data_IF_363584688459
#
_entry.id   IF_363584688459
#
_cell.length_a   1.000
_cell.length_b   1.000
_cell.length_c   1.000
_cell.angle_alpha   90.00
_cell.angle_beta   90.00
_cell.angle_gamma   90.00
#
_symmetry.space_group_name_H-M   'P 1'
#
loop_
_entity.id
_entity.type
_entity.pdbx_description
1 polymer ?
#
# COMPACT_ATOMS: atom_id res chain seq x y z
N UNK A 1 77.02 17.32 23.09
CA UNK A 1 76.46 15.77 22.90
C UNK A 1 74.83 15.65 23.38
N UNK A 2 74.75 16.45 24.82
CA UNK A 2 73.39 16.51 25.84
C UNK A 2 72.60 17.44 25.01
N UNK A 3 72.92 18.49 24.58
CA UNK A 3 72.16 19.80 23.85
C UNK A 3 71.61 19.33 22.61
N UNK A 4 72.49 18.80 21.53
CA UNK A 4 72.17 18.03 20.47
C UNK A 4 71.14 16.58 20.89
N UNK A 5 71.26 16.28 21.33
CA UNK A 5 69.89 14.99 21.69
C UNK A 5 68.76 15.68 22.13
N UNK A 6 68.70 16.65 23.16
CA UNK A 6 67.51 17.38 23.44
C UNK A 6 66.69 17.86 22.13
N UNK A 7 67.83 18.61 21.22
CA UNK A 7 66.82 18.81 19.80
C UNK A 7 66.45 18.21 18.83
N UNK A 8 67.25 17.08 18.88
CA UNK A 8 66.42 15.87 18.16
C UNK A 8 65.52 15.27 18.89
N UNK A 9 65.23 15.10 20.09
CA UNK A 9 63.79 14.63 20.92
C UNK A 9 62.49 15.98 20.95
N UNK A 10 63.11 17.21 20.80
CA UNK A 10 61.98 17.84 20.60
C UNK A 10 61.94 18.07 19.00
N UNK A 11 62.52 17.79 18.11
CA UNK A 11 62.02 17.92 16.54
C UNK A 11 61.31 16.56 16.81
N UNK A 12 61.68 15.03 16.72
CA UNK A 12 60.62 14.08 16.83
C UNK A 12 59.35 14.05 17.23
N UNK A 13 59.56 15.18 18.84
CA UNK A 13 58.08 15.35 19.27
C UNK A 13 57.09 15.95 18.27
N UNK A 14 57.68 17.52 17.93
CA UNK A 14 56.96 18.01 16.77
C UNK A 14 56.64 17.21 15.67
N UNK A 15 57.36 16.81 15.10
CA UNK A 15 56.81 15.74 14.23
C UNK A 15 56.10 14.88 13.83
N UNK A 16 56.62 14.09 15.59
CA UNK A 16 55.06 13.03 15.33
C UNK A 16 53.57 14.11 16.04
N UNK A 17 53.79 15.06 16.44
CA UNK A 17 52.37 15.54 16.85
C UNK A 17 52.11 16.32 15.34
N UNK A 18 53.15 16.71 14.46
CA UNK A 18 52.79 17.43 13.28
C UNK A 18 51.99 16.03 12.28
N UNK A 19 52.31 14.61 12.62
CA UNK A 19 52.29 13.63 12.04
C UNK A 19 51.17 13.20 12.30
N UNK A 20 50.77 14.01 14.20
CA UNK A 20 49.12 13.15 14.14
C UNK A 20 48.34 14.39 13.68
N UNK A 21 48.74 15.48 13.56
CA UNK A 21 47.59 16.23 12.73
C UNK A 21 47.47 15.86 11.27
N UNK A 22 48.39 15.60 10.95
CA UNK A 22 48.04 15.03 9.40
C UNK A 22 47.19 13.63 9.41
N UNK A 23 47.29 12.53 10.12
CA UNK A 23 46.63 11.57 10.02
C UNK A 23 45.12 12.05 10.39
N UNK A 24 44.99 13.12 11.73
CA UNK A 24 43.65 13.22 11.64
C UNK A 24 42.62 14.08 10.90
N UNK A 25 42.98 14.88 9.59
CA UNK A 25 42.25 15.50 8.98
C UNK A 25 41.77 14.10 7.88
N UNK A 26 40.62 13.50 8.50
CA UNK A 26 39.72 12.97 7.73
C UNK A 26 38.84 14.13 7.51
N UNK A 27 39.10 14.31 5.62
CA UNK A 27 38.48 15.36 5.17
C UNK A 27 36.81 15.38 5.41
N UNK A 28 36.66 15.65 6.54
CA UNK A 28 34.62 15.66 6.43
C UNK A 28 34.07 16.20 5.32
N UNK A 29 34.36 17.29 4.66
CA UNK A 29 33.87 17.64 3.63
C UNK A 29 33.72 16.08 2.62
N UNK A 30 35.05 15.98 2.10
CA UNK A 30 35.11 14.87 1.33
C UNK A 30 33.78 13.49 1.51
N UNK A 31 33.71 13.23 2.86
CA UNK A 31 32.43 12.30 3.02
C UNK A 31 31.61 12.83 2.95
N UNK A 32 31.09 13.49 3.58
CA UNK A 32 29.74 14.47 3.17
C UNK A 32 29.75 14.74 1.76
N UNK A 33 30.62 15.40 0.74
CA UNK A 33 30.17 14.99 -0.64
C UNK A 33 29.64 13.54 -1.23
N UNK A 34 30.84 12.74 -0.80
CA UNK A 34 30.57 11.11 -1.21
C UNK A 34 29.33 10.80 -0.94
N UNK A 35 29.06 10.76 0.33
CA UNK A 35 27.68 10.12 0.78
C UNK A 35 26.67 10.98 0.29
N UNK A 36 26.29 12.62 -0.03
CA UNK A 36 25.85 13.68 -0.66
C UNK A 36 25.42 13.21 -2.02
N UNK A 37 26.82 12.45 -2.95
CA UNK A 37 26.81 12.09 -4.38
C UNK A 37 25.98 10.62 -4.57
N UNK A 38 26.31 9.84 -3.46
CA UNK A 38 25.82 8.45 -3.35
C UNK A 38 24.23 8.57 -2.86
N UNK A 39 23.96 9.63 -2.30
CA UNK A 39 22.57 9.58 -2.44
C UNK A 39 21.50 9.86 -3.46
N UNK A 40 22.25 10.78 -3.84
CA UNK A 40 21.71 11.40 -5.69
C UNK A 40 21.95 10.39 -6.34
N UNK A 41 22.70 9.00 -6.45
CA UNK A 41 22.46 8.20 -7.07
C UNK A 41 21.72 7.22 -7.10
N UNK A 42 21.10 7.42 -6.09
CA UNK A 42 20.14 6.07 -5.28
C UNK A 42 21.09 5.02 -4.75
N UNK A 43 22.62 5.04 -4.43
CA UNK A 43 23.42 4.14 -4.27
C UNK A 43 23.62 4.47 -2.42
N UNK A 44 22.20 4.01 -1.61
CA UNK A 44 21.90 4.42 -0.13
C UNK A 44 22.41 3.43 0.32
N UNK A 45 23.24 2.57 0.46
CA UNK A 45 24.32 1.72 1.11
C UNK A 45 25.32 2.22 1.16
N UNK A 46 25.81 2.59 0.32
CA UNK A 46 26.85 3.88 0.08
C UNK A 46 26.76 4.81 0.82
N UNK A 47 25.97 5.65 0.65
CA UNK A 47 25.38 7.08 1.45
C UNK A 47 25.66 6.45 2.65
N UNK A 48 25.03 6.02 3.10
CA UNK A 48 25.50 5.33 4.83
C UNK A 48 26.83 4.89 5.32
N UNK A 49 27.27 4.05 4.56
CA UNK A 49 28.85 4.14 4.95
C UNK A 49 29.17 5.20 5.24
N UNK A 50 29.28 6.25 4.15
CA UNK A 50 30.10 7.61 4.33
C UNK A 50 29.62 8.92 5.26
N UNK A 51 27.83 8.85 5.56
CA UNK A 51 27.85 9.39 6.74
C UNK A 51 27.90 8.19 8.74
N UNK A 52 28.50 7.17 8.41
CA UNK A 52 28.55 6.45 9.59
C UNK A 52 30.06 7.03 9.51
N UNK A 53 31.17 6.92 8.96
CA UNK A 53 32.22 7.64 9.06
C UNK A 53 32.21 8.89 9.76
N UNK A 54 31.29 10.46 9.05
CA UNK A 54 30.63 11.49 9.33
C UNK A 54 30.38 11.24 10.89
N UNK A 55 29.32 10.49 11.26
CA UNK A 55 28.70 10.49 12.47
C UNK A 55 29.77 10.09 13.76
N UNK A 56 30.93 9.94 13.45
CA UNK A 56 32.04 8.93 14.30
C UNK A 56 32.71 10.41 14.70
N UNK A 57 33.00 11.19 13.49
CA UNK A 57 33.97 12.12 13.17
C UNK A 57 33.39 13.53 13.96
N UNK A 58 32.13 13.70 13.66
CA UNK A 58 31.47 14.80 13.75
C UNK A 58 29.89 14.46 14.43
N UNK A 59 30.37 14.16 16.11
CA UNK A 59 28.84 13.76 16.88
C UNK A 59 27.64 15.04 16.70
N UNK A 60 27.93 16.18 16.25
CA UNK A 60 27.10 17.58 16.42
C UNK A 60 26.66 18.09 15.24
N UNK A 61 26.98 17.37 13.97
CA UNK A 61 26.28 18.04 12.57
C UNK A 61 24.92 17.56 12.60
N UNK A 62 24.36 17.87 12.62
CA UNK A 62 22.53 17.63 12.22
C UNK A 62 22.64 17.45 10.78
N UNK A 63 23.45 17.71 9.68
CA UNK A 63 23.03 17.68 8.33
C UNK A 63 23.78 15.78 8.01
N UNK A 64 24.97 15.73 8.31
CA UNK A 64 25.35 14.32 8.73
C UNK A 64 23.99 13.35 8.80
N UNK A 65 23.73 13.63 10.00
CA UNK A 65 22.15 12.43 10.63
C UNK A 65 20.85 12.64 9.53
N UNK A 66 20.73 13.65 9.18
CA UNK A 66 19.55 13.70 8.16
C UNK A 66 19.97 13.07 7.08
N UNK A 67 21.08 13.25 6.26
CA UNK A 67 21.23 12.56 4.98
C UNK A 67 21.38 11.20 5.77
N UNK A 68 21.77 10.84 5.95
CA UNK A 68 21.91 9.15 6.20
C UNK A 68 20.32 9.03 6.87
N UNK A 69 19.65 9.76 7.87
CA UNK A 69 18.33 9.09 7.68
C UNK A 69 17.27 9.30 6.56
N UNK A 70 17.81 9.92 5.05
CA UNK A 70 17.37 9.72 3.95
C UNK A 70 17.44 8.63 3.54
N UNK A 71 19.15 8.03 3.61
CA UNK A 71 19.62 7.06 2.67
C UNK A 71 19.13 5.84 3.40
N UNK A 72 18.83 5.92 5.11
CA UNK A 72 17.91 4.62 5.87
C UNK A 72 16.43 4.49 5.24
N UNK A 73 15.85 5.26 5.15
CA UNK A 73 14.57 6.07 4.46
C UNK A 73 14.15 4.73 3.16
N UNK A 74 14.75 5.75 2.45
CA UNK A 74 14.57 5.29 0.74
C UNK A 74 15.47 3.78 0.71
N UNK A 75 15.69 3.18 2.11
CA UNK A 75 16.39 1.13 1.51
C UNK A 75 15.45 0.64 2.83
N UNK A 76 14.55 1.37 2.98
CA UNK A 76 12.98 1.16 3.88
C UNK A 76 13.07 0.80 5.52
N UNK A 77 14.58 1.41 6.02
CA UNK A 77 14.90 1.54 7.40
C UNK A 77 14.00 2.37 8.00
N UNK A 78 13.16 2.45 8.33
CA UNK A 78 12.00 3.57 8.97
C UNK A 78 12.52 3.64 10.02
N UNK A 79 13.35 2.55 10.75
CA UNK A 79 13.37 2.96 12.46
C UNK A 79 14.59 3.61 12.63
N UNK A 80 15.79 3.32 11.77
CA UNK A 80 16.89 3.52 11.62
C UNK A 80 16.88 5.03 11.09
N UNK A 81 15.99 5.94 10.73
CA UNK A 81 15.62 6.55 9.46
C UNK A 81 15.37 7.61 10.80
N UNK A 82 13.82 6.78 11.24
CA UNK A 82 13.75 7.94 12.44
C UNK A 82 14.50 8.21 13.40
N UNK A 83 15.40 7.17 14.09
CA UNK A 83 16.51 7.57 14.72
C UNK A 83 17.34 8.71 14.92
N UNK A 84 17.52 9.08 13.34
CA UNK A 84 18.68 9.73 12.66
C UNK A 84 18.33 11.19 12.73
N UNK A 85 17.05 11.24 12.40
CA UNK A 85 16.06 12.21 12.33
C UNK A 85 15.79 12.62 13.72
N UNK A 86 15.26 12.00 14.34
CA UNK A 86 15.49 11.95 16.22
C UNK A 86 17.13 13.21 16.66
N UNK A 87 17.80 12.51 16.00
CA UNK A 87 18.96 13.34 16.12
C UNK A 87 19.32 14.80 15.63
N UNK A 88 18.48 14.79 14.06
CA UNK A 88 18.72 15.96 13.35
C UNK A 88 18.34 16.88 14.12
N UNK A 89 16.97 16.75 14.38
CA UNK A 89 15.70 17.80 14.80
C UNK A 89 16.45 18.15 16.46
N UNK A 90 17.12 17.69 17.12
CA UNK A 90 17.46 17.72 18.71
C UNK A 90 19.13 18.64 18.18
N UNK A 91 19.49 18.66 17.51
CA UNK A 91 21.36 18.72 17.14
C UNK A 91 20.37 20.63 16.70
N UNK A 92 19.58 20.51 15.91
CA UNK A 92 19.24 21.72 15.74
C UNK A 92 17.11 22.10 15.54
N UNK A 93 16.91 22.55 16.34
CA UNK A 93 15.54 22.46 16.45
C UNK A 93 14.45 23.47 16.32
N UNK A 94 15.41 24.23 14.73
CA UNK A 94 14.62 25.02 13.78
C UNK A 94 15.05 24.31 12.29
N UNK A 95 15.59 22.97 12.40
CA UNK A 95 16.06 22.77 11.03
C UNK A 95 14.49 22.06 10.71
N UNK A 96 14.07 22.64 9.30
CA UNK A 96 12.59 22.57 9.03
C UNK A 96 12.36 20.88 8.32
N UNK A 97 13.39 20.53 7.45
CA UNK A 97 13.56 19.41 6.74
C UNK A 97 14.01 18.19 7.81
N UNK A 98 14.34 18.54 9.14
CA UNK A 98 14.78 17.31 9.77
C UNK A 98 13.20 16.71 10.41
N UNK A 99 12.51 18.02 10.88
CA UNK A 99 10.80 17.87 10.91
C UNK A 99 9.93 17.38 9.72
N UNK A 100 10.44 18.31 8.69
CA UNK A 100 9.23 17.25 7.49
C UNK A 100 9.50 15.87 7.30
N UNK A 101 10.69 15.27 7.28
CA UNK A 101 11.33 14.11 6.60
C UNK A 101 10.62 13.08 8.60
N UNK A 102 10.87 13.37 9.08
CA UNK A 102 10.47 12.70 10.57
C UNK A 102 8.65 12.44 10.58
N UNK A 103 8.31 13.49 10.10
CA UNK A 103 6.91 13.82 9.99
C UNK A 103 6.64 12.52 9.05
N UNK A 104 6.75 12.59 8.13
CA UNK A 104 7.03 11.75 6.65
C UNK A 104 6.88 10.14 7.29
N UNK A 105 8.47 10.07 7.93
CA UNK A 105 8.37 8.60 8.54
C UNK A 105 7.50 8.20 9.59
N UNK A 106 6.57 9.19 10.38
CA UNK A 106 6.17 8.84 11.37
C UNK A 106 4.57 8.24 10.50
N UNK A 107 4.26 9.43 9.72
CA UNK A 107 3.40 8.65 9.04
C UNK A 107 2.88 7.51 8.22
N UNK A 108 4.10 7.17 8.20
CA UNK A 108 4.22 5.47 7.43
C UNK A 108 4.36 4.46 8.95
N UNK A 109 5.18 5.05 9.88
CA UNK A 109 4.35 3.91 11.16
C UNK A 109 2.62 3.75 11.70
N UNK A 110 1.98 4.79 10.66
CA UNK A 110 0.49 4.93 10.99
C UNK A 110 0.43 6.22 12.59
N UNK A 111 1.33 6.57 12.84
CA UNK A 111 1.33 7.28 13.90
C UNK A 111 1.09 8.82 13.31
N UNK A 112 0.13 9.06 13.26
CA UNK A 112 -0.69 10.30 12.68
C UNK A 112 -0.74 11.52 13.42
N UNK A 113 -0.99 11.35 14.80
CA UNK A 113 -0.49 12.48 15.72
C UNK A 113 0.60 12.57 15.76
N UNK A 114 1.83 12.44 15.72
CA UNK A 114 3.24 12.46 15.73
C UNK A 114 3.49 12.79 14.80
N UNK A 115 3.20 12.59 13.50
CA UNK A 115 3.81 12.76 12.07
C UNK A 115 3.10 14.40 12.21
N UNK A 116 1.84 14.51 12.04
CA UNK A 116 0.87 16.30 11.98
C UNK A 116 1.73 17.19 12.81
N UNK A 117 2.23 16.92 13.97
CA UNK A 117 2.59 17.67 15.24
C UNK A 117 4.38 17.96 14.48
N UNK A 118 4.87 17.23 14.02
CA UNK A 118 6.33 17.87 13.29
C UNK A 118 6.04 18.70 11.64
N UNK A 119 4.99 18.19 10.93
CA UNK A 119 4.46 18.64 9.57
C UNK A 119 4.14 19.99 10.51
N UNK A 120 3.34 20.10 11.37
CA UNK A 120 3.14 21.46 11.39
C UNK A 120 4.29 22.10 11.90
N UNK A 121 4.95 21.82 12.99
CA UNK A 121 5.98 22.03 13.58
C UNK A 121 7.50 23.21 12.24
N UNK A 122 7.31 22.07 10.93
CA UNK A 122 7.98 22.56 9.66
C UNK A 122 7.57 23.62 8.89
N UNK A 123 6.06 23.01 9.18
CA UNK A 123 5.11 24.75 8.73
C UNK A 123 5.27 25.97 9.19
N UNK A 124 5.47 26.14 10.60
CA UNK A 124 5.23 27.10 11.65
C UNK A 124 7.02 27.67 11.36
N UNK A 125 7.44 26.90 11.07
CA UNK A 125 9.17 27.65 10.76
C UNK A 125 9.54 27.78 9.70
N UNK A 126 8.55 27.61 8.02
CA UNK A 126 8.47 27.77 7.09
C UNK A 126 7.50 27.50 6.26
N UNK A 127 6.57 28.50 6.61
CA UNK A 127 4.99 28.65 6.14
C UNK A 127 4.85 29.24 4.72
N UNK A 128 6.14 29.39 4.23
CA UNK A 128 6.01 29.52 2.43
C UNK A 128 6.44 28.50 1.75
N UNK A 129 6.81 27.21 2.50
CA UNK A 129 7.50 26.07 1.85
C UNK A 129 5.98 25.35 1.57
N UNK A 130 5.76 25.58 0.72
CA UNK A 130 4.54 24.64 -0.33
C UNK A 130 4.02 23.17 -0.48
N UNK A 131 5.55 22.15 -0.06
CA UNK A 131 5.79 20.95 -0.04
C UNK A 131 5.22 20.38 1.17
N UNK A 132 5.33 21.31 2.02
CA UNK A 132 5.32 20.89 3.32
C UNK A 132 3.32 20.70 3.70
N UNK A 133 2.86 21.70 3.15
CA UNK A 133 1.55 21.28 2.95
C UNK A 133 0.81 20.11 2.20
N UNK A 134 1.44 20.11 1.13
CA UNK A 134 1.16 18.85 0.36
C UNK A 134 1.48 16.79 1.26
N UNK A 135 2.73 17.50 1.87
CA UNK A 135 3.26 16.24 2.48
C UNK A 135 2.05 15.96 4.04
N UNK A 136 1.63 17.09 4.82
CA UNK A 136 0.35 17.37 5.97
C UNK A 136 -0.77 17.19 4.93
N UNK A 137 -1.15 17.37 3.81
CA UNK A 137 -2.57 16.79 3.39
C UNK A 137 -2.44 15.05 3.29
N UNK A 138 -1.04 14.81 2.38
CA UNK A 138 -1.38 13.54 2.67
C UNK A 138 -1.34 12.69 3.63
N UNK A 139 -0.73 13.10 4.88
CA UNK A 139 -0.79 12.55 6.11
C UNK A 139 -2.46 12.35 6.46
N UNK A 140 -3.05 13.41 6.27
CA UNK A 140 -4.43 13.86 6.85
C UNK A 140 -4.95 13.14 5.75
N UNK A 141 -5.18 12.61 4.88
CA UNK A 141 -5.91 11.57 4.03
C UNK A 141 -5.26 10.53 4.99
N UNK A 142 -4.31 9.96 5.22
CA UNK A 142 -3.69 8.67 5.74
C UNK A 142 -4.96 8.46 7.04
N UNK A 143 -4.68 9.61 7.58
CA UNK A 143 -5.60 9.69 9.31
C UNK A 143 -6.99 9.67 9.26
N UNK A 144 -7.84 9.46 7.72
CA UNK A 144 -9.22 9.90 7.25
C UNK A 144 -9.37 11.26 7.45
N UNK A 145 -8.73 12.18 7.47
CA UNK A 145 -9.20 13.45 7.91
C UNK A 145 -9.20 14.60 6.52
N UNK A 146 -10.36 13.78 5.81
CA UNK A 146 -10.41 14.32 4.26
C UNK A 146 -10.56 15.90 3.98
N UNK A 147 -11.21 16.42 5.05
CA UNK A 147 -11.64 17.87 4.39
C UNK A 147 -10.36 18.80 5.13
N UNK A 148 -9.53 18.11 6.15
CA UNK A 148 -7.87 18.72 6.16
C UNK A 148 -7.31 18.51 5.14
N UNK A 149 -7.16 17.26 4.87
CA UNK A 149 -6.36 16.86 3.30
C UNK A 149 -6.69 18.01 2.30
N UNK A 150 -7.84 17.99 1.98
CA UNK A 150 -8.28 19.08 0.67
C UNK A 150 -7.85 20.53 0.91
N UNK A 151 -8.38 20.73 2.06
CA UNK A 151 -7.47 22.42 2.32
C UNK A 151 -6.19 22.43 2.24
N UNK A 152 -5.22 21.49 2.48
CA UNK A 152 -3.62 21.21 2.32
C UNK A 152 -3.59 21.28 0.94
N UNK A 153 -4.20 20.65 0.23
CA UNK A 153 -3.80 20.03 -1.31
C UNK A 153 -4.59 21.49 -2.50
N UNK A 154 -5.35 21.77 -1.58
CA UNK A 154 -6.15 23.13 -2.26
C UNK A 154 -4.47 24.70 -1.83
N UNK A 155 -4.51 24.71 -0.88
CA UNK A 155 -3.12 25.27 -0.51
C UNK A 155 -2.05 25.00 -1.21
N UNK A 156 -1.75 24.04 -1.77
CA UNK A 156 -0.64 23.40 -2.25
C UNK A 156 -1.05 24.01 -3.84
N UNK A 157 -2.14 23.30 -4.49
CA UNK A 157 -2.61 23.80 -5.93
C UNK A 157 -2.15 25.24 -6.34
N UNK A 158 -2.83 25.96 -5.33
CA UNK A 158 -3.08 27.33 -5.73
C UNK A 158 -1.58 27.87 -6.12
N UNK A 159 -0.27 27.36 -5.55
CA UNK A 159 1.12 27.73 -5.96
C UNK A 159 1.69 26.59 -6.79
N UNK A 160 1.67 25.12 -6.77
CA UNK A 160 1.92 24.64 -7.65
C UNK A 160 0.62 24.03 -8.43
N UNK A 161 -0.43 24.97 -9.47
CA UNK A 161 -1.14 24.18 -10.17
C UNK A 161 -1.13 23.22 -11.30
N UNK A 162 0.23 22.92 -11.96
CA UNK A 162 0.59 22.04 -12.87
C UNK A 162 1.49 20.79 -12.15
N UNK A 163 1.00 20.18 -10.72
CA UNK A 163 1.52 19.22 -10.35
C UNK A 163 0.17 18.37 -10.18
N UNK A 164 0.41 17.06 -11.33
CA UNK A 164 -1.14 16.16 -11.27
C UNK A 164 -1.04 15.11 -10.15
N UNK A 165 -0.22 14.84 -8.97
CA UNK A 165 -0.31 14.13 -8.04
C UNK A 165 -1.28 14.76 -6.91
N UNK A 166 -1.20 16.25 -7.39
CA UNK A 166 -1.65 17.28 -6.42
C UNK A 166 -3.59 17.51 -6.63
N UNK A 167 -3.93 17.22 -7.65
CA UNK A 167 -5.15 16.66 -8.27
C UNK A 167 -5.21 15.16 -8.07
N UNK A 168 -4.94 13.98 -8.15
CA UNK A 168 -4.92 13.08 -7.81
C UNK A 168 -5.29 12.93 -6.32
N UNK A 169 -4.30 12.99 -5.47
CA UNK A 169 -4.53 13.32 -3.73
C UNK A 169 -5.83 13.93 -3.62
N UNK A 170 -5.99 15.06 -3.53
CA UNK A 170 -7.43 15.75 -4.15
C UNK A 170 -8.91 15.23 -4.07
N UNK A 171 -8.74 14.84 -5.59
CA UNK A 171 -9.55 13.65 -5.58
C UNK A 171 -10.10 12.60 -5.25
N UNK A 172 -8.93 11.98 -4.75
CA UNK A 172 -8.87 10.35 -4.04
C UNK A 172 -9.68 11.16 -2.88
N UNK A 173 -9.38 12.57 -1.88
CA UNK A 173 -9.99 13.16 -0.63
C UNK A 173 -11.68 13.45 -0.93
N UNK A 174 -12.23 14.12 -1.85
CA UNK A 174 -13.35 13.87 -2.33
C UNK A 174 -14.26 12.67 -2.78
N UNK A 175 -13.48 11.66 -3.13
CA UNK A 175 -13.93 10.40 -3.03
C UNK A 175 -14.48 10.07 -1.78
N UNK A 176 -13.52 9.90 -1.08
CA UNK A 176 -14.20 9.32 0.54
C UNK A 176 -15.01 10.47 0.99
N UNK A 177 -15.08 11.16 0.53
CA UNK A 177 -16.39 11.97 1.28
C UNK A 177 -17.69 12.45 -0.12
N UNK A 178 -17.83 11.10 -0.40
CA UNK A 178 -18.78 10.78 -1.43
C UNK A 178 -18.97 12.24 -2.58
N UNK A 179 -17.96 13.12 -2.84
CA UNK A 179 -18.09 13.93 -3.49
C UNK A 179 -17.35 13.34 -4.72
N UNK A 180 -18.23 12.86 -5.79
CA UNK A 180 -17.65 12.02 -6.72
C UNK A 180 -17.09 12.88 -7.94
N UNK A 181 -18.34 14.12 -7.95
CA UNK A 181 -18.37 14.88 -9.45
C UNK A 181 -16.72 15.59 -8.84
N UNK A 182 -16.57 16.43 -8.00
CA UNK A 182 -15.74 16.88 -7.91
C UNK A 182 -14.25 16.03 -8.14
N UNK A 183 -14.28 14.76 -7.61
CA UNK A 183 -13.08 13.65 -7.80
C UNK A 183 -12.69 13.19 -8.93
N UNK A 184 -13.94 13.00 -10.11
CA UNK A 184 -13.46 13.27 -11.90
C UNK A 184 -12.89 14.36 -12.43
N UNK A 185 -13.62 15.61 -11.83
CA UNK A 185 -13.00 16.72 -12.38
C UNK A 185 -11.55 16.86 -12.14
N UNK A 186 -11.16 16.81 -10.82
CA UNK A 186 -9.77 16.41 -10.36
C UNK A 186 -8.62 15.16 -10.81
N UNK A 187 -9.01 14.37 -10.89
CA UNK A 187 -8.81 13.44 -12.80
C UNK A 187 -8.94 13.68 -13.75
N UNK A 188 -9.64 14.39 -14.55
CA UNK A 188 -9.43 14.81 -15.54
C UNK A 188 -8.80 15.77 -15.85
N UNK A 189 -8.07 16.54 -14.36
CA UNK A 189 -6.95 17.69 -14.40
C UNK A 189 -6.43 16.92 -14.44
N UNK A 190 -5.77 16.28 -13.58
CA UNK A 190 -4.56 15.35 -13.51
C UNK A 190 -4.35 14.67 -15.09
N UNK A 191 -4.92 14.20 -15.36
CA UNK A 191 -4.78 13.17 -16.64
C UNK A 191 -4.13 14.50 -17.99
N UNK A 192 -4.72 15.71 -18.23
CA UNK A 192 -4.70 16.68 -18.78
C UNK A 192 -3.28 17.38 -18.12
N UNK A 193 -3.01 17.46 -17.30
CA UNK A 193 -1.57 17.47 -17.05
C UNK A 193 -0.36 16.86 -17.64
N UNK A 194 -0.50 15.38 -17.11
CA UNK A 194 0.24 14.44 -17.62
C UNK A 194 -0.67 13.48 -18.16
N UNK A 195 -0.54 13.17 -19.22
CA UNK A 195 -1.63 12.36 -20.87
C UNK A 195 -0.50 10.63 -20.39
N UNK A 196 0.69 10.67 -20.08
CA UNK A 196 1.35 9.70 -20.09
C UNK A 196 1.62 8.82 -18.84
N UNK A 197 0.83 9.63 -17.80
CA UNK A 197 0.59 8.78 -16.11
C UNK A 197 -0.21 7.99 -16.65
N UNK A 198 -0.19 6.29 -16.08
CA UNK A 198 -1.24 6.09 -15.73
C UNK A 198 -2.03 5.86 -15.14
N UNK A 199 -1.64 6.18 -13.97
CA UNK A 199 -2.11 6.55 -12.34
C UNK A 199 -3.18 7.25 -12.11
N UNK A 200 -3.67 8.61 -13.23
CA UNK A 200 -4.83 9.29 -13.28
C UNK A 200 -5.68 8.36 -13.89
N UNK A 201 -5.59 7.30 -15.23
CA UNK A 201 -7.08 6.69 -16.04
C UNK A 201 -7.07 5.74 -14.35
N UNK A 202 -6.65 5.42 -14.12
CA UNK A 202 -6.56 4.16 -13.55
C UNK A 202 -7.85 4.68 -11.87
N UNK A 203 -7.43 5.26 -11.35
CA UNK A 203 -8.07 5.93 -10.55
C UNK A 203 -9.45 6.66 -11.05
N UNK A 204 -9.75 7.04 -12.15
CA UNK A 204 -10.91 7.83 -12.89
C UNK A 204 -11.73 6.26 -13.35
N UNK A 205 -11.29 5.74 -13.80
CA UNK A 205 -11.55 3.91 -14.24
C UNK A 205 -12.10 3.23 -12.89
N UNK A 206 -11.55 3.41 -11.73
CA UNK A 206 -11.83 2.55 -10.75
C UNK A 206 -13.32 3.59 -10.09
N UNK A 207 -12.92 4.73 -10.29
CA UNK A 207 -14.91 5.39 -9.75
C UNK A 207 -15.70 5.08 -10.84
N UNK A 208 -15.28 5.22 -11.98
CA UNK A 208 -15.92 4.73 -13.13
C UNK A 208 -16.99 3.04 -12.57
N UNK A 209 -16.31 2.22 -12.57
CA UNK A 209 -16.73 1.04 -11.90
C UNK A 209 -17.29 1.28 -10.86
N UNK A 210 -17.34 1.90 -9.62
CA UNK A 210 -17.93 1.80 -8.57
C UNK A 210 -19.39 2.32 -9.17
N UNK A 211 -19.21 3.03 -10.08
CA UNK A 211 -20.59 3.69 -10.38
C UNK A 211 -21.51 2.97 -11.27
N UNK A 212 -20.77 1.30 -11.50
CA UNK A 212 -21.60 0.91 -12.95
C UNK A 212 -20.96 1.82 -13.64
N UNK A 213 -20.35 2.34 -13.93
CA UNK A 213 -20.17 2.78 -15.56
C UNK A 213 -19.16 1.86 -16.54
N UNK A 214 -19.17 0.66 -16.62
CA UNK A 214 -18.23 -0.24 -16.77
C UNK A 214 -17.21 0.04 -18.28
N UNK A 215 -18.19 0.45 -18.96
CA UNK A 215 -17.77 0.91 -20.29
C UNK A 215 -16.83 1.91 -20.94
N UNK A 216 -16.62 2.84 -19.43
CA UNK A 216 -16.07 4.17 -19.45
C UNK A 216 -14.60 3.43 -18.18
N UNK A 217 -14.98 2.59 -17.63
CA UNK A 217 -14.06 1.65 -16.64
C UNK A 217 -12.68 1.41 -17.54
N UNK A 218 -13.61 0.37 -18.27
CA UNK A 218 -12.33 -0.56 -19.42
C UNK A 218 -12.11 0.47 -20.45
N UNK A 219 -12.68 1.26 -20.71
CA UNK A 219 -11.62 2.53 -21.58
C UNK A 219 -10.11 3.00 -21.10
N UNK A 220 -11.05 3.83 -19.72
CA UNK A 220 -9.38 4.10 -18.52
C UNK A 220 -8.47 2.72 -18.68
N UNK A 221 -9.19 1.83 -17.99
CA UNK A 221 -8.16 0.42 -18.06
C UNK A 221 -7.30 0.49 -19.36
N UNK A 222 -7.83 0.04 -20.55
CA UNK A 222 -7.02 0.12 -21.65
C UNK A 222 -6.14 1.34 -21.79
N UNK A 223 -6.10 2.20 -21.30
CA UNK A 223 -5.54 3.80 -21.55
C UNK A 223 -4.61 3.40 -20.74
N UNK A 224 -4.58 3.10 -19.46
CA UNK A 224 -3.60 2.22 -18.67
C UNK A 224 -2.60 1.63 -18.84
N UNK A 225 -3.30 0.16 -19.38
CA UNK A 225 -2.59 -0.83 -20.22
C UNK A 225 -1.50 -0.08 -21.14
N UNK A 226 -2.16 0.86 -22.07
CA UNK A 226 -1.31 1.09 -23.05
C UNK A 226 -0.38 1.96 -22.19
N UNK A 227 -0.17 2.44 -22.00
CA UNK A 227 1.11 3.48 -21.03
C UNK A 227 1.65 2.78 -20.15
N UNK A 228 1.07 1.78 -19.48
CA UNK A 228 2.11 0.75 -18.89
C UNK A 228 1.63 -0.73 -18.89
N UNK A 229 2.12 -1.74 -19.71
CA UNK A 229 2.11 -3.10 -20.12
C UNK A 229 1.94 -4.18 -18.90
N UNK A 230 2.82 -3.72 -17.67
CA UNK A 230 3.11 -4.60 -16.65
C UNK A 230 2.27 -3.95 -15.39
N UNK A 231 1.56 -3.10 -15.85
CA UNK A 231 0.49 -2.89 -14.90
C UNK A 231 -0.60 -3.82 -14.48
N UNK A 232 -0.39 -4.91 -13.12
CA UNK A 232 -1.25 -5.78 -13.34
C UNK A 232 -2.75 -5.30 -12.49
N UNK A 233 -2.51 -4.12 -11.48
CA UNK A 233 -3.80 -3.69 -11.34
C UNK A 233 -4.56 -3.29 -12.54
N UNK A 234 -3.93 -2.73 -13.60
CA UNK A 234 -5.25 -2.32 -14.41
C UNK A 234 -5.90 -3.06 -14.97
N UNK A 235 -4.76 -4.44 -15.48
CA UNK A 235 -5.74 -5.83 -15.69
C UNK A 235 -6.51 -6.21 -14.49
N UNK A 236 -6.28 -6.61 -13.42
CA UNK A 236 -7.40 -7.09 -12.42
C UNK A 236 -8.69 -6.26 -12.51
N UNK A 237 -8.68 -4.93 -12.66
CA UNK A 237 -9.74 -4.66 -12.28
C UNK A 237 -10.21 -4.40 -13.80
N UNK A 238 -9.67 -4.15 -14.97
CA UNK A 238 -10.22 -4.70 -16.14
C UNK A 238 -11.19 -5.99 -15.87
N UNK A 239 -10.37 -6.91 -15.68
CA UNK A 239 -11.06 -8.66 -15.75
C UNK A 239 -12.38 -8.33 -15.08
N UNK A 240 -12.25 -7.68 -13.51
CA UNK A 240 -13.89 -7.39 -13.08
C UNK A 240 -14.75 -6.78 -13.32
N UNK A 241 -14.40 -5.85 -14.72
CA UNK A 241 -15.68 -4.91 -15.55
C UNK A 241 -16.17 -6.37 -16.47
N UNK A 242 -14.68 -7.06 -16.74
CA UNK A 242 -15.74 -8.13 -18.28
C UNK A 242 -16.27 -9.09 -17.78
N UNK A 243 -16.32 -8.99 -16.52
CA UNK A 243 -16.54 -10.36 -15.55
C UNK A 243 -18.30 -9.65 -15.39
N UNK A 244 -18.54 -8.30 -14.77
CA UNK A 244 -19.73 -7.79 -14.54
C UNK A 244 -20.49 -7.79 -16.01
N UNK A 245 -19.71 -7.90 -16.91
CA UNK A 245 -20.47 -7.59 -17.97
C UNK A 245 -20.62 -8.95 -18.88
N UNK A 246 -20.34 -9.97 -18.29
CA UNK A 246 -20.30 -11.56 -18.47
C UNK A 246 -19.49 -12.00 -19.76
N UNK A 247 -18.18 -10.94 -19.84
CA UNK A 247 -17.17 -11.37 -21.11
C UNK A 247 -16.27 -12.16 -20.41
N UNK A 248 -16.56 -13.13 -19.81
CA UNK A 248 -16.04 -14.61 -19.16
C UNK A 248 -14.46 -14.64 -19.66
N UNK A 249 -14.42 -14.69 -21.12
CA UNK A 249 -13.29 -15.16 -21.55
C UNK A 249 -12.10 -14.05 -21.73
N UNK A 250 -12.64 -12.74 -21.70
CA UNK A 250 -11.85 -11.39 -21.72
C UNK A 250 -11.38 -11.20 -20.29
N UNK A 251 -12.31 -11.69 -19.12
CA UNK A 251 -11.60 -11.51 -17.83
C UNK A 251 -10.86 -12.24 -17.30
N UNK A 252 -10.79 -13.87 -18.21
CA UNK A 252 -10.11 -14.80 -17.56
C UNK A 252 -8.58 -14.57 -18.54
N UNK A 253 -8.05 -13.76 -19.29
CA UNK A 253 -7.45 -13.58 -20.51
C UNK A 253 -6.09 -12.30 -19.37
N UNK A 254 -7.29 -11.18 -18.84
CA UNK A 254 -6.74 -10.66 -17.75
C UNK A 254 -5.82 -11.09 -16.75
N UNK A 255 -6.96 -11.41 -15.86
CA UNK A 255 -6.63 -12.63 -14.61
C UNK A 255 -5.04 -13.14 -15.13
N UNK A 256 -5.50 -14.26 -16.09
CA UNK A 256 -4.15 -15.04 -16.77
C UNK A 256 -2.59 -14.00 -16.93
N UNK A 257 -3.05 -12.64 -17.77
CA UNK A 257 -1.89 -11.58 -17.70
C UNK A 257 -1.40 -11.31 -16.02
N UNK A 258 -2.24 -10.88 -14.97
CA UNK A 258 -2.01 -10.80 -13.87
C UNK A 258 -1.04 -11.61 -13.17
N UNK A 259 -1.28 -12.90 -13.36
CA UNK A 259 -0.70 -14.21 -12.78
C UNK A 259 0.43 -14.72 -13.45
N UNK A 260 0.76 -14.42 -14.35
CA UNK A 260 1.98 -14.38 -15.00
C UNK A 260 3.13 -13.46 -13.99
N UNK A 261 2.69 -12.08 -14.13
CA UNK A 261 3.18 -11.50 -13.51
C UNK A 261 3.36 -11.68 -11.56
N UNK A 262 2.52 -12.16 -11.55
CA UNK A 262 2.60 -12.67 -9.48
C UNK A 262 1.58 -13.59 -9.47
N UNK A 263 2.58 -14.62 -9.62
CA UNK A 263 2.18 -16.24 -9.82
C UNK A 263 1.39 -16.50 -8.39
N UNK A 264 1.42 -15.76 -7.14
CA UNK A 264 0.88 -16.45 -5.79
C UNK A 264 0.27 -15.44 -5.80
N UNK A 265 -0.46 -14.69 -6.13
CA UNK A 265 -2.00 -13.68 -6.18
C UNK A 265 -3.11 -14.49 -5.93
N UNK A 266 -3.43 -14.39 -4.70
CA UNK A 266 -4.22 -15.53 -3.74
C UNK A 266 -5.51 -14.78 -4.61
N UNK A 267 -5.89 -13.22 -4.61
CA UNK A 267 -6.98 -12.45 -5.06
C UNK A 267 -7.48 -13.37 -6.59
N UNK A 268 -6.38 -12.78 -6.97
CA UNK A 268 -6.46 -13.20 -8.75
C UNK A 268 -6.76 -14.30 -8.83
N UNK A 269 -6.08 -15.82 -8.07
CA UNK A 269 -6.54 -17.25 -8.04
C UNK A 269 -7.87 -17.50 -7.92
N UNK A 270 -8.14 -17.01 -6.91
CA UNK A 270 -9.32 -16.94 -6.55
C UNK A 270 -10.40 -16.21 -7.17
N UNK A 271 -10.41 -15.26 -7.94
CA UNK A 271 -11.43 -14.96 -8.91
C UNK A 271 -11.38 -15.71 -10.35
N UNK A 272 -10.30 -15.66 -10.72
CA UNK A 272 -10.14 -17.19 -11.99
C UNK A 272 -10.75 -17.81 -11.87
N UNK A 273 -10.56 -18.82 -10.71
CA UNK A 273 -11.21 -19.71 -9.67
C UNK A 273 -12.64 -19.88 -9.92
N UNK A 274 -13.43 -18.82 -9.57
CA UNK A 274 -14.42 -18.53 -9.29
C UNK A 274 -15.20 -18.43 -11.21
N UNK A 275 -14.52 -17.74 -11.68
CA UNK A 275 -14.83 -17.35 -13.34
C UNK A 275 -14.71 -19.05 -13.87
N UNK A 276 -13.59 -20.21 -14.06
CA UNK A 276 -13.46 -21.53 -14.19
C UNK A 276 -14.92 -22.45 -13.48
N UNK A 277 -15.06 -21.80 -12.84
CA UNK A 277 -16.41 -22.72 -12.19
C UNK A 277 -17.66 -22.20 -12.50
N UNK A 278 -17.88 -21.24 -13.17
CA UNK A 278 -18.86 -20.61 -13.71
C UNK A 278 -18.87 -21.41 -15.12
N UNK A 279 -17.70 -21.08 -15.66
CA UNK A 279 -17.31 -21.86 -17.36
C UNK A 279 -17.59 -23.09 -17.65
N UNK A 280 -17.67 -23.67 -16.10
CA UNK A 280 -17.77 -25.13 -15.78
C UNK A 280 -16.42 -26.17 -16.12
N UNK A 281 -15.33 -25.37 -15.66
CA UNK A 281 -13.84 -25.81 -15.99
C UNK A 281 -13.96 -25.78 -14.16
N UNK A 282 -14.31 -27.27 -14.10
CA UNK A 282 -14.21 -27.67 -12.48
C UNK A 282 -13.00 -27.54 -11.95
N UNK A 283 -12.43 -28.34 -12.71
CA UNK A 283 -10.38 -29.19 -12.77
C UNK A 283 -9.75 -27.91 -12.11
N UNK A 284 -9.54 -26.88 -13.34
CA UNK A 284 -8.93 -25.64 -13.22
C UNK A 284 -9.69 -24.37 -11.92
N UNK A 285 -10.73 -24.70 -11.50
CA UNK A 285 -11.27 -24.15 -10.71
C UNK A 285 -10.89 -24.65 -9.45
N UNK A 286 -10.65 -25.69 -9.02
CA UNK A 286 -10.36 -26.42 -8.09
C UNK A 286 -8.76 -26.80 -7.98
N UNK A 287 -7.70 -26.51 -8.83
CA UNK A 287 -6.46 -26.16 -8.63
C UNK A 287 -6.16 -24.42 -8.46
N UNK A 288 -6.91 -23.62 -8.78
CA UNK A 288 -7.06 -22.60 -8.05
C UNK A 288 -7.60 -22.31 -6.73
N UNK A 289 -8.53 -22.31 -6.13
CA UNK A 289 -9.02 -22.84 -5.34
C UNK A 289 -7.69 -23.64 -3.77
N UNK A 290 -7.33 -24.34 -4.68
CA UNK A 290 -5.81 -25.21 -3.66
C UNK A 290 -5.13 -24.23 -3.43
N UNK A 291 -4.80 -23.82 -4.47
CA UNK A 291 -3.75 -22.18 -4.61
C UNK A 291 -3.60 -21.25 -3.57
N UNK A 292 -5.33 -21.14 -3.43
CA UNK A 292 -5.45 -19.66 -2.49
C UNK A 292 -5.35 -20.39 -0.90
N UNK A 293 -6.12 -21.63 -0.94
CA UNK A 293 -5.93 -22.05 0.37
C UNK A 293 -4.30 -23.04 1.15
N UNK A 294 -3.33 -22.80 -0.47
CA UNK A 294 -1.70 -23.09 0.10
C UNK A 294 -1.61 -21.85 0.53
N UNK A 295 -1.43 -20.83 0.43
CA UNK A 295 -1.17 -19.37 0.39
C UNK A 295 -2.31 -19.11 1.67
N UNK A 296 -3.31 -19.24 1.81
CA UNK A 296 -4.23 -18.88 3.55
C UNK A 296 -5.22 -19.82 3.76
N UNK A 297 -4.44 -20.35 4.41
CA UNK A 297 -4.91 -22.01 4.96
C UNK A 297 -6.26 -21.50 5.80
N UNK A 298 -6.39 -20.03 6.38
CA UNK A 298 -8.06 -19.55 7.31
C UNK A 298 -8.97 -19.05 6.48
N UNK A 299 -8.48 -18.79 5.14
CA UNK A 299 -9.52 -18.28 3.86
C UNK A 299 -11.17 -19.28 3.90
N UNK A 300 -12.15 -18.79 4.63
CA UNK A 300 -13.43 -18.66 4.39
C UNK A 300 -14.03 -19.23 3.32
N UNK A 301 -13.80 -17.87 2.41
CA UNK A 301 -14.34 -18.30 1.16
C UNK A 301 -14.08 -19.01 0.26
N UNK A 302 -12.78 -19.52 0.46
CA UNK A 302 -12.24 -20.57 -0.63
C UNK A 302 -12.34 -21.88 -0.64
N UNK A 303 -12.46 -22.29 1.03
CA UNK A 303 -13.50 -23.27 1.30
C UNK A 303 -14.68 -23.68 0.93
N UNK A 304 -15.76 -22.44 1.11
CA UNK A 304 -16.88 -22.17 0.67
C UNK A 304 -17.17 -22.35 -0.88
N UNK A 305 -16.50 -21.95 -1.67
CA UNK A 305 -16.60 -21.97 -2.90
C UNK A 305 -16.18 -23.32 -3.61
N UNK A 306 -14.78 -23.74 -2.85
CA UNK A 306 -14.63 -24.93 -3.47
C UNK A 306 -15.51 -25.99 -2.98
N UNK A 307 -16.29 -25.82 -1.89
CA UNK A 307 -17.34 -26.95 -1.52
C UNK A 307 -18.17 -26.85 -2.39
N UNK A 308 -18.54 -25.42 -3.09
CA UNK A 308 -19.45 -25.72 -3.87
C UNK A 308 -19.39 -26.27 -5.38
N UNK A 309 -18.18 -26.28 -5.91
CA UNK A 309 -17.31 -26.58 -6.95
C UNK A 309 -17.37 -28.32 -6.57
N UNK A 310 -17.05 -28.57 -5.98
CA UNK A 310 -17.26 -30.29 -5.59
C UNK A 310 -18.86 -30.71 -5.43
N UNK A 311 -20.12 -30.10 -5.13
CA UNK A 311 -20.85 -30.41 -5.51
C UNK A 311 -21.45 -30.79 -6.63
N UNK A 312 -21.27 -29.52 -8.07
CA UNK A 312 -20.58 -29.76 -9.23
C UNK A 312 -20.23 -30.72 -9.50
N UNK A 313 -19.57 -31.54 -9.43
CA UNK A 313 -18.89 -32.62 -9.53
C UNK A 313 -19.20 -33.55 -9.10
N UNK A 314 -20.50 -33.74 -8.00
CA UNK A 314 -20.87 -34.91 -7.37
C UNK A 314 -19.87 -35.44 -6.34
N UNK A 315 -18.81 -34.48 -5.95
CA UNK A 315 -18.00 -35.10 -4.62
C UNK A 315 -18.66 -34.78 -3.40
N UNK A 316 -19.66 -35.36 -3.31
CA UNK A 316 -20.55 -34.82 -2.55
C UNK A 316 -19.74 -34.82 -0.60
N UNK A 317 -18.64 -36.18 -0.75
CA UNK A 317 -18.05 -36.47 0.70
C UNK A 317 -16.87 -34.71 0.90
N UNK A 318 -16.08 -34.68 -0.07
CA UNK A 318 -15.22 -33.31 0.05
C UNK A 318 -15.93 -31.97 -0.10
N UNK A 319 -17.18 -31.99 -0.10
CA UNK A 319 -17.81 -31.02 -0.33
C UNK A 319 -18.15 -30.58 1.37
N UNK A 320 -18.61 -31.62 1.68
CA UNK A 320 -18.99 -31.56 3.25
C UNK A 320 -17.55 -31.13 4.40
N UNK A 321 -16.59 -31.63 4.20
CA UNK A 321 -14.97 -31.79 4.63
C UNK A 321 -15.05 -30.29 4.54
N UNK A 322 -14.93 -29.39 3.68
CA UNK A 322 -15.04 -28.17 3.26
C UNK A 322 -15.73 -27.36 3.49
N UNK A 323 -17.08 -27.35 3.84
CA UNK A 323 -18.41 -26.86 3.95
C UNK A 323 -17.88 -26.59 6.04
N UNK A 324 -17.50 -27.88 6.42
CA UNK A 324 -16.70 -28.26 7.68
C UNK A 324 -16.04 -27.56 8.07
N UNK A 325 -14.99 -26.79 7.89
CA UNK A 325 -13.96 -26.08 7.82
C UNK A 325 -14.15 -24.45 7.52
N UNK A 326 -15.01 -24.65 6.67
CA UNK A 326 -15.70 -22.71 6.55
C UNK A 326 -16.48 -22.57 7.96
N UNK A 327 -17.20 -23.50 7.96
CA UNK A 327 -17.97 -23.48 9.10
C UNK A 327 -17.17 -23.29 10.97
N UNK A 328 -15.97 -24.29 11.22
CA UNK A 328 -15.01 -24.36 12.01
C UNK A 328 -14.82 -22.72 11.88
N UNK A 329 -14.05 -22.26 10.68
CA UNK A 329 -13.05 -20.77 11.00
C UNK A 329 -14.37 -19.92 11.55
N UNK A 330 -15.41 -20.01 10.76
CA UNK A 330 -16.30 -18.93 11.23
C UNK A 330 -17.99 -19.28 11.36
N UNK A 331 -18.37 -19.95 13.00
CA UNK A 331 -19.11 -20.36 13.03
C UNK A 331 -20.60 -19.76 12.79
N UNK A 332 -20.23 -18.26 12.40
CA UNK A 332 -22.27 -17.39 11.91
C UNK A 332 -22.01 -17.76 10.66
N UNK A 333 -21.27 -18.16 9.75
CA UNK A 333 -21.49 -18.20 8.44
C UNK A 333 -22.92 -19.55 8.07
N UNK A 334 -23.84 -18.50 8.13
CA UNK A 334 -25.37 -19.15 7.99
C UNK A 334 -25.25 -20.09 6.73
N UNK A 335 -24.99 -19.31 5.62
CA UNK A 335 -24.67 -19.96 3.99
C UNK A 335 -24.33 -21.55 4.04
N UNK A 336 -23.33 -21.71 4.69
CA UNK A 336 -22.56 -22.73 4.79
C UNK A 336 -23.05 -23.65 5.38
N UNK A 337 -23.49 -23.53 6.58
CA UNK A 337 -24.76 -24.22 7.07
C UNK A 337 -25.96 -24.70 5.92
N UNK A 338 -26.33 -23.85 5.12
CA UNK A 338 -27.73 -23.69 4.33
C UNK A 338 -27.13 -24.97 3.22
N UNK A 339 -25.82 -24.95 2.74
CA UNK A 339 -25.43 -25.56 1.74
C UNK A 339 -24.84 -27.08 2.19
N UNK A 340 -24.64 -27.21 3.03
CA UNK A 340 -24.02 -28.38 3.99
C UNK A 340 -25.24 -29.06 4.46
N UNK A 341 -26.30 -28.12 4.81
CA UNK A 341 -27.73 -29.17 4.80
C UNK A 341 -27.97 -29.86 3.24
N UNK A 342 -28.05 -28.72 2.36
CA UNK A 342 -28.17 -29.43 1.29
C UNK A 342 -27.65 -30.72 0.61
N UNK A 343 -26.06 -30.62 0.84
CA UNK A 343 -25.54 -31.98 0.50
C UNK A 343 -25.77 -33.15 1.45
N UNK A 344 -25.57 -32.93 3.01
CA UNK A 344 -26.49 -34.11 3.81
C UNK A 344 -27.78 -34.50 3.03
N UNK A 345 -29.03 -33.77 2.71
CA UNK A 345 -29.54 -34.28 2.01
C UNK A 345 -29.47 -35.51 1.10
N UNK A 346 -28.32 -34.41 0.00
CA UNK A 346 -28.33 -35.60 -0.97
C UNK A 346 -27.77 -36.86 -0.64
N UNK A 347 -27.06 -36.77 0.48
CA UNK A 347 -26.39 -38.48 1.11
C UNK A 347 -27.27 -39.20 2.21
N UNK A 348 -28.79 -38.87 1.84
CA UNK A 348 -29.40 -39.16 2.55
C UNK A 348 -29.80 -39.11 4.09
N UNK A 349 -28.65 -38.41 4.57
CA UNK A 349 -28.05 -38.10 6.30
C UNK A 349 -29.09 -36.64 6.97
N UNK A 350 -30.77 -36.87 6.64
CA UNK A 350 -31.64 -36.33 6.74
C UNK A 350 -31.74 -36.00 8.21
N UNK A 351 -31.38 -36.25 9.13
CA UNK A 351 -31.42 -35.74 10.45
C UNK A 351 -30.67 -34.35 10.74
N UNK A 352 -29.07 -34.81 9.95
CA UNK A 352 -28.34 -33.58 10.11
C UNK A 352 -28.55 -33.01 9.48
N UNK A 353 -29.32 -32.94 8.22
CA UNK A 353 -29.29 -31.93 7.38
C UNK A 353 -30.62 -31.07 8.06
N UNK A 354 -31.10 -31.34 8.72
CA UNK A 354 -32.42 -30.83 9.26
C UNK A 354 -31.81 -29.62 10.40
N UNK A 355 -30.94 -30.22 11.13
CA UNK A 355 -30.32 -29.54 11.93
C UNK A 355 -29.45 -28.33 11.71
N UNK A 356 -28.28 -28.73 10.64
CA UNK A 356 -28.04 -27.68 9.61
C UNK A 356 -28.70 -26.79 9.35
N UNK A 357 -29.93 -27.05 8.84
CA UNK A 357 -30.71 -26.22 8.08
C UNK A 357 -31.23 -24.87 9.57
N UNK A 358 -31.92 -25.21 10.79
CA UNK A 358 -32.35 -25.18 11.74
C UNK A 358 -31.34 -23.97 12.01
N UNK A 359 -30.35 -24.44 12.12
CA UNK A 359 -28.90 -23.56 12.53
C UNK A 359 -28.82 -22.14 11.85
N UNK A 360 -29.21 -22.51 10.34
CA UNK A 360 -28.94 -21.44 9.26
C UNK A 360 -29.96 -20.02 9.67
N UNK A 361 -30.92 -20.69 9.68
CA UNK A 361 -32.88 -20.05 9.78
C UNK A 361 -32.18 -19.15 10.88
N UNK A 362 -31.79 -20.22 12.26
CA UNK A 362 -31.76 -19.23 13.64
C UNK A 362 -29.97 -17.66 13.27
N UNK A 363 -29.48 -18.37 12.64
CA UNK A 363 -28.42 -17.38 12.65
C UNK A 363 -28.50 -16.45 11.24
N UNK A 364 -29.38 -16.39 10.37
CA UNK A 364 -30.16 -15.33 9.91
C UNK A 364 -31.43 -14.29 10.86
N UNK A 365 -31.65 -15.20 11.45
CA UNK A 365 -32.77 -14.47 12.54
C UNK A 365 -31.97 -13.50 13.00
N UNK A 366 -31.30 -14.30 14.06
CA UNK A 366 -30.41 -13.40 14.47
C UNK A 366 -29.63 -12.04 14.50
N UNK A 367 -28.91 -12.52 13.01
CA UNK A 367 -28.23 -11.18 11.87
C UNK A 367 -29.51 -10.01 12.25
N UNK A 368 -30.67 -10.34 11.43
CA UNK A 368 -31.89 -9.77 11.20
C UNK A 368 -32.52 -8.74 12.16
N UNK A 369 -32.54 -9.66 13.72
CA UNK A 369 -32.51 -8.66 14.82
C UNK A 369 -31.37 -8.06 15.35
N UNK A 370 -30.35 -7.89 15.04
CA UNK A 370 -28.97 -6.65 15.33
C UNK A 370 -29.22 -5.51 14.63
N UNK A 371 -30.20 -5.70 14.05
CA UNK A 371 -29.90 -4.28 12.74
C UNK A 371 -28.83 -3.34 12.34
N UNK A 372 -27.61 -4.78 12.21
CA UNK A 372 -26.23 -4.20 11.52
C UNK A 372 -26.51 -4.09 10.05
N UNK A 373 -26.27 -3.17 9.56
CA UNK A 373 -26.53 -2.47 8.15
C UNK A 373 -24.91 -2.77 7.99
N UNK A 374 -23.74 -4.10 8.28
CA UNK A 374 -22.46 -3.68 8.32
C UNK A 374 -22.60 -4.93 6.85
N UNK A 375 -22.33 -4.24 5.84
CA UNK A 375 -22.05 -4.73 4.35
C UNK A 375 -20.70 -5.79 4.37
N UNK A 376 -19.80 -6.00 5.30
CA UNK A 376 -19.28 -6.62 5.83
C UNK A 376 -19.06 -7.51 6.03
N UNK A 377 -20.72 -8.16 6.36
CA UNK A 377 -20.89 -9.11 7.71
C UNK A 377 -21.03 -10.39 6.83
N UNK A 378 -20.24 -11.87 7.01
CA UNK A 378 -20.38 -12.82 6.55
C UNK A 378 -21.92 -13.36 6.81
N UNK A 379 -22.76 -12.95 7.60
CA UNK A 379 -24.39 -13.02 7.89
C UNK A 379 -25.19 -13.20 6.74
N UNK A 380 -24.66 -11.95 5.96
CA UNK A 380 -25.54 -11.16 4.45
C UNK A 380 -25.21 -12.35 3.44
N UNK A 381 -26.09 -13.29 3.24
CA UNK A 381 -25.63 -14.55 3.00
C UNK A 381 -25.79 -14.22 1.29
N UNK A 382 -26.76 -13.48 0.93
CA UNK A 382 -27.95 -13.24 -0.54
C UNK A 382 -26.96 -12.54 -1.60
N UNK A 383 -26.00 -11.80 -1.47
CA UNK A 383 -25.59 -11.38 -2.20
C UNK A 383 -24.10 -11.09 -2.37
N UNK A 384 -23.33 -11.02 -1.79
CA UNK A 384 -21.94 -10.57 -1.93
C UNK A 384 -20.80 -11.37 -1.67
N UNK A 385 -21.51 -12.71 -2.38
CA UNK A 385 -20.10 -13.97 -2.28
C UNK A 385 -20.80 -14.78 -3.41
N UNK A 386 -21.11 -14.39 -4.01
CA UNK A 386 -21.38 -14.90 -6.00
C UNK A 386 -20.49 -13.74 -6.75
N UNK A 387 -20.00 -12.65 -6.09
CA UNK A 387 -19.06 -11.62 -6.88
C UNK A 387 -18.12 -11.25 -6.73
N UNK A 388 -16.58 -11.22 -7.59
CA UNK A 388 -15.38 -11.11 -7.70
C UNK A 388 -14.99 -10.43 -6.24
N UNK A 389 -13.94 -10.91 -5.75
CA UNK A 389 -13.42 -9.93 -4.57
C UNK A 389 -12.52 -8.45 -5.30
N UNK A 390 -13.00 -7.52 -4.76
CA UNK A 390 -12.15 -6.41 -5.38
C UNK A 390 -10.65 -6.20 -4.85
N UNK A 391 -9.94 -5.40 -4.74
CA UNK A 391 -8.46 -4.84 -4.14
C UNK A 391 -9.24 -3.75 -3.32
N UNK A 392 -10.16 -2.78 -4.05
CA UNK A 392 -10.12 -1.73 -2.97
C UNK A 392 -9.76 -1.44 -1.57
N UNK A 393 -9.52 -2.58 -0.53
CA UNK A 393 -9.22 -2.40 0.81
C UNK A 393 -7.86 -2.49 0.28
N UNK A 394 -7.01 -2.94 -0.09
CA UNK A 394 -5.60 -3.06 0.06
C UNK A 394 -4.69 -1.89 -0.81
N UNK A 395 -5.44 -1.58 -1.67
CA UNK A 395 -5.45 -0.46 -2.96
C UNK A 395 -5.25 0.99 -2.13
N UNK A 396 -6.51 1.35 -1.77
CA UNK A 396 -5.91 2.44 -0.54
C UNK A 396 -5.07 2.76 0.10
N UNK A 397 -4.40 1.58 0.17
CA UNK A 397 -2.86 2.33 0.79
C UNK A 397 -2.05 2.27 0.18
N UNK A 398 -1.89 1.49 -1.29
CA UNK A 398 -0.66 1.70 -1.93
C UNK A 398 -1.08 2.69 -2.87
N UNK A 399 -2.07 3.67 -3.02
CA UNK A 399 -2.35 4.48 -3.68
C UNK A 399 -1.46 5.67 -3.14
N UNK A 400 -0.83 5.57 -2.45
CA UNK A 400 -0.11 6.92 -1.40
C UNK A 400 1.59 6.65 -0.84
N UNK A 401 1.78 5.29 -1.50
CA UNK A 401 3.33 5.02 -1.70
C UNK A 401 3.74 6.00 -2.41
N UNK A 402 4.64 6.63 -1.66
CA UNK A 402 5.57 7.98 -1.86
C UNK A 402 6.45 7.99 -2.85
N UNK A 403 6.48 7.45 -3.75
CA UNK A 403 6.96 8.20 -5.28
C UNK A 403 7.30 9.46 -5.35
N UNK A 404 6.26 9.98 -4.68
CA UNK A 404 6.26 11.56 -4.67
C UNK A 404 7.22 12.40 -3.49
N UNK A 405 7.73 11.55 -2.68
CA UNK A 405 8.50 11.97 -1.46
C UNK A 405 9.84 11.72 -1.36
N UNK A 406 9.85 11.62 -2.73
CA UNK A 406 11.01 11.07 -3.12
C UNK A 406 11.81 11.99 -4.48
N UNK A 407 12.80 12.84 -3.72
CA UNK A 407 13.58 13.58 -4.64
C UNK A 407 13.42 15.19 -4.80
N UNK A 408 12.56 15.59 -4.51
CA UNK A 408 12.30 16.95 -4.99
C UNK A 408 13.10 17.79 -4.33
N UNK A 409 13.53 17.93 -3.11
CA UNK A 409 14.15 19.07 -2.37
C UNK A 409 14.94 18.74 -1.50
N UNK A 410 16.15 18.14 -2.19
CA UNK A 410 17.68 17.97 -1.63
C UNK A 410 18.23 19.00 -1.80
N UNK A 411 17.81 20.19 -2.47
CA UNK A 411 18.78 21.39 -2.77
C UNK A 411 18.57 21.91 -1.71
#
# INVERSE_FOLDING_TARGET
MHKVLKFLAMLAILVCASLHELHAQYDKDMFMMRGRHALSEGKYAQAIENFNVLSQLDTADYWTFFFRGIAKYNLGDLRGAKTDFDRSVRLNPIFTNGYHYRGITESRFGNYESALADLQKAIDLRPGYVGLYFSRGVTYFLAQQFDKAIKDFDRYIRKEPKDPSAYLNRGASYLFLGDTLKAVNDYNKAIKLDRFDPEGYVRRGRLYASQKMHDLAIEDMNKAIELDTSNTFAYFNRAIMYYEQEKYQDAMNDLNRVLEDEPGNALTLYNRGLISAQLGAYDDALNDMDRVLNINPENVLAYFNRASIFIEMGMYENALEDYDRAIGLYPDFAKAYMNRSYVKNLLGRYKDAKRDYDTAQKKVAEYRAKNVSDAGSFADTTRKYSSLLSLDAEFAKKDFDDELLQHRDID
#
